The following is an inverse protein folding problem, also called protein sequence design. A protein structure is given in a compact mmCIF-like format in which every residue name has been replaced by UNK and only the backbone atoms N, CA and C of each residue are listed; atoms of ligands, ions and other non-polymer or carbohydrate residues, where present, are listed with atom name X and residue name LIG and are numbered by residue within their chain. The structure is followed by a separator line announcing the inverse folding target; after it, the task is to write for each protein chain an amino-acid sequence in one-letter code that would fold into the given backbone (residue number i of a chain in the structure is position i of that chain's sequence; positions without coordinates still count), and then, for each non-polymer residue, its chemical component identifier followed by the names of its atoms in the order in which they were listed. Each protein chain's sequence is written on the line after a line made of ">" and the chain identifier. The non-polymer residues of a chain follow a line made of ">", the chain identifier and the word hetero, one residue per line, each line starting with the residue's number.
data_IF_740183550989
#
_entry.id   IF_740183550989
#
_cell.length_a   1.000
_cell.length_b   1.000
_cell.length_c   1.000
_cell.angle_alpha   90.00
_cell.angle_beta   90.00
_cell.angle_gamma   90.00
#
_symmetry.space_group_name_H-M   'P 1'
#
loop_
_entity.id
_entity.type
_entity.pdbx_description
1 polymer ?
#
# COMPACT_ATOMS: atom_id res chain seq x y z
N UNK A 1 59.50 -26.53 -60.65
CA UNK A 1 59.52 -25.86 -60.18
C UNK A 1 57.94 -25.38 -59.69
N UNK A 2 58.11 -24.74 -58.28
CA UNK A 2 57.63 -23.21 -57.97
C UNK A 2 55.87 -23.18 -57.60
N UNK A 3 55.65 -23.25 -56.28
CA UNK A 3 54.07 -23.08 -56.36
C UNK A 3 53.63 -21.18 -56.24
N UNK A 4 52.78 -21.07 -56.25
CA UNK A 4 51.35 -21.17 -55.57
C UNK A 4 49.75 -20.52 -56.29
N UNK A 5 48.96 -21.11 -55.39
CA UNK A 5 47.88 -20.22 -55.12
C UNK A 5 46.73 -21.16 -54.21
N UNK A 6 46.54 -21.14 -52.92
CA UNK A 6 46.22 -19.57 -52.09
C UNK A 6 44.92 -19.43 -52.58
N UNK A 7 43.61 -19.57 -51.78
CA UNK A 7 42.50 -19.43 -51.56
C UNK A 7 41.99 -19.18 -50.37
N UNK A 8 41.74 -18.01 -49.46
CA UNK A 8 41.14 -18.14 -48.38
C UNK A 8 39.24 -17.87 -48.34
N UNK A 9 38.90 -17.84 -47.41
CA UNK A 9 37.33 -17.59 -46.90
C UNK A 9 36.38 -19.05 -46.59
N UNK A 10 35.67 -19.08 -45.59
CA UNK A 10 35.40 -18.20 -44.53
C UNK A 10 34.50 -18.53 -43.48
N UNK A 11 35.14 -18.60 -42.68
CA UNK A 11 33.74 -18.92 -41.27
C UNK A 11 32.52 -18.42 -40.88
N UNK A 12 31.76 -19.01 -41.09
CA UNK A 12 30.32 -18.25 -41.07
C UNK A 12 30.67 -18.74 -39.55
N UNK A 13 30.28 -17.53 -38.54
CA UNK A 13 30.16 -17.27 -37.25
C UNK A 13 28.95 -17.81 -37.51
N UNK A 14 27.80 -18.37 -36.84
CA UNK A 14 26.50 -18.49 -36.36
C UNK A 14 26.43 -17.75 -35.53
N UNK A 15 25.84 -16.32 -35.38
CA UNK A 15 25.76 -15.45 -34.05
C UNK A 15 24.08 -16.60 -33.37
N UNK A 16 23.99 -17.09 -32.49
CA UNK A 16 23.33 -17.68 -31.52
C UNK A 16 22.57 -16.58 -30.63
N UNK A 17 21.52 -16.18 -31.12
CA UNK A 17 20.83 -15.05 -30.54
C UNK A 17 20.23 -15.75 -29.47
N UNK A 18 20.67 -15.79 -28.29
CA UNK A 18 20.17 -15.83 -26.94
C UNK A 18 19.11 -15.16 -26.88
N UNK A 19 17.70 -15.76 -26.92
CA UNK A 19 17.26 -14.85 -25.96
C UNK A 19 16.81 -14.10 -24.34
N UNK A 20 17.34 -13.39 -24.55
CA UNK A 20 17.40 -12.60 -23.17
C UNK A 20 16.76 -12.81 -22.69
N UNK A 21 16.13 -13.89 -21.75
CA UNK A 21 15.56 -14.20 -20.44
C UNK A 21 14.99 -12.78 -19.92
N UNK A 22 14.00 -12.35 -20.26
CA UNK A 22 13.61 -11.19 -19.34
C UNK A 22 12.94 -11.59 -18.07
N UNK A 23 13.94 -11.98 -17.30
CA UNK A 23 12.95 -12.22 -15.71
C UNK A 23 12.22 -11.37 -15.30
N UNK A 24 10.95 -11.13 -15.57
CA UNK A 24 9.64 -10.41 -15.07
C UNK A 24 9.57 -10.89 -13.88
N UNK A 25 10.25 -10.09 -12.93
CA UNK A 25 10.17 -10.08 -11.26
C UNK A 25 8.94 -9.83 -11.16
N UNK A 26 8.13 -11.00 -10.69
CA UNK A 26 6.58 -11.10 -10.84
C UNK A 26 6.52 -10.31 -9.35
N UNK A 27 5.99 -9.49 -9.58
CA UNK A 27 5.70 -8.04 -8.47
C UNK A 27 5.07 -9.34 -7.44
N UNK A 28 5.26 -8.85 -5.96
CA UNK A 28 4.75 -9.87 -4.71
C UNK A 28 3.35 -8.99 -5.07
N UNK A 29 2.48 -10.49 -4.06
CA UNK A 29 1.11 -9.95 -4.27
C UNK A 29 1.13 -9.62 -2.78
N UNK A 30 -0.18 -8.58 -2.53
CA UNK A 30 -0.41 -7.62 -1.46
C UNK A 30 -0.90 -8.90 -0.36
N UNK A 31 -1.12 -8.72 0.90
CA UNK A 31 -1.77 -9.54 1.85
C UNK A 31 -3.52 -8.93 1.73
N UNK A 32 -3.60 -7.95 1.35
CA UNK A 32 -5.17 -7.61 1.25
C UNK A 32 -5.86 -7.73 0.21
N UNK A 33 -7.02 -8.82 0.45
CA UNK A 33 -7.89 -8.97 -1.23
C UNK A 33 -8.56 -7.16 -2.09
N UNK A 34 -7.84 -7.24 -2.90
CA UNK A 34 -7.65 -6.63 -4.28
C UNK A 34 -9.61 -6.64 -4.45
N UNK A 35 -10.06 -5.55 -4.43
CA UNK A 35 -11.71 -4.81 -5.01
C UNK A 35 -12.44 -5.29 -3.66
N UNK A 36 -11.66 -5.97 -2.30
CA UNK A 36 -12.93 -5.95 -1.52
C UNK A 36 -13.43 -4.31 -0.72
N UNK A 37 -14.49 -4.51 -0.43
CA UNK A 37 -15.10 -3.39 0.17
C UNK A 37 -15.11 -3.37 1.24
N UNK A 38 -14.11 -2.58 2.21
CA UNK A 38 -14.22 -1.71 3.09
C UNK A 38 -15.28 -0.92 3.80
N UNK A 39 -15.64 -0.81 4.59
CA UNK A 39 -16.83 -0.27 5.03
C UNK A 39 -15.42 1.03 6.71
N UNK A 40 -16.01 2.45 6.80
CA UNK A 40 -15.36 2.50 7.95
C UNK A 40 -16.62 3.48 8.57
N UNK A 41 -16.83 2.93 9.91
CA UNK A 41 -17.90 3.60 10.96
C UNK A 41 -17.34 3.99 11.90
N UNK A 42 -17.43 5.12 12.43
CA UNK A 42 -17.58 5.40 14.06
C UNK A 42 -17.72 6.81 14.46
N UNK A 43 -16.49 7.60 15.25
CA UNK A 43 -16.88 9.08 15.67
C UNK A 43 -15.17 9.70 15.43
N UNK A 44 -14.87 10.61 14.84
CA UNK A 44 -13.86 11.47 14.40
C UNK A 44 -13.25 12.17 15.94
N UNK A 45 -12.14 12.31 15.91
CA UNK A 45 -11.41 13.54 17.00
C UNK A 45 -12.41 14.41 17.99
N UNK A 46 -13.49 15.04 17.25
CA UNK A 46 -14.56 15.98 17.75
C UNK A 46 -15.73 14.81 18.08
N UNK A 47 -15.72 13.97 18.15
CA UNK A 47 -17.12 13.40 18.72
C UNK A 47 -18.24 12.91 17.28
N UNK A 48 -17.33 13.78 16.19
CA UNK A 48 -18.24 13.93 15.32
C UNK A 48 -18.44 12.51 14.49
N UNK A 49 -19.43 11.99 14.15
CA UNK A 49 -20.16 10.83 12.83
C UNK A 49 -18.82 10.78 11.59
N UNK A 50 -18.59 9.56 11.87
CA UNK A 50 -17.71 9.11 10.71
C UNK A 50 -18.34 7.87 10.00
N UNK A 51 -18.48 7.82 8.62
CA UNK A 51 -19.03 6.93 7.96
C UNK A 51 -18.14 7.14 6.39
N UNK A 52 -17.66 6.07 5.94
CA UNK A 52 -17.01 6.08 4.37
C UNK A 52 -17.03 4.65 4.19
N UNK A 53 -16.52 4.26 2.83
CA UNK A 53 -16.19 3.01 2.09
C UNK A 53 -14.92 3.49 0.88
N UNK A 54 -13.88 1.67 1.11
CA UNK A 54 -12.91 2.25 0.28
C UNK A 54 -13.00 0.84 -0.34
N UNK A 55 -12.65 0.76 -1.28
CA UNK A 55 -12.64 -0.23 -2.67
C UNK A 55 -11.05 -0.44 -1.99
N UNK A 56 -10.34 -1.63 -1.77
CA UNK A 56 -9.29 -2.42 -1.89
C UNK A 56 -8.52 -1.88 -3.55
N UNK A 57 -7.44 -1.15 -3.20
CA UNK A 57 -7.16 -1.11 -4.59
C UNK A 57 -6.25 -1.98 -5.12
N UNK A 58 -5.80 -1.99 -6.63
CA UNK A 58 -4.91 -3.25 -7.26
C UNK A 58 -3.74 -2.24 -7.20
N UNK A 59 -2.70 -3.55 -7.79
CA UNK A 59 -1.15 -3.18 -8.12
C UNK A 59 -0.63 -2.53 -7.00
N UNK A 60 -0.46 -3.04 -5.50
CA UNK A 60 -0.29 -2.45 -4.26
C UNK A 60 1.53 -2.28 -4.23
N UNK A 61 2.09 -0.97 -3.83
CA UNK A 61 3.36 -0.90 -4.01
C UNK A 61 4.07 -1.60 -3.25
N UNK A 62 5.00 -2.02 -2.81
CA UNK A 62 5.84 -2.94 -1.94
C UNK A 62 7.30 -2.50 -1.60
N UNK A 63 7.62 -1.66 -0.40
CA UNK A 63 8.47 -1.20 0.01
C UNK A 63 9.58 -2.23 0.89
N UNK A 64 10.43 -3.37 0.50
CA UNK A 64 11.40 -4.32 1.11
C UNK A 64 11.82 -3.59 2.13
N UNK A 65 12.33 -2.66 2.78
CA UNK A 65 13.29 -2.07 3.14
C UNK A 65 12.22 -2.18 4.84
N UNK A 66 10.65 -1.71 4.92
CA UNK A 66 10.25 -1.31 6.22
C UNK A 66 9.39 -2.42 5.88
N UNK A 67 9.53 -3.27 4.66
CA UNK A 67 8.23 -4.46 4.97
C UNK A 67 6.82 -3.80 4.63
N UNK A 68 6.32 -3.07 4.17
CA UNK A 68 5.02 -1.57 3.86
C UNK A 68 4.55 -2.16 2.83
N UNK A 69 3.37 -2.12 2.44
CA UNK A 69 2.16 -2.33 1.47
C UNK A 69 1.37 -0.91 1.62
N UNK A 70 1.36 -0.07 0.12
CA UNK A 70 0.85 0.72 -0.23
C UNK A 70 -0.17 0.62 -1.44
N UNK A 71 -1.27 0.32 -0.95
CA UNK A 71 -2.36 0.48 -2.04
C UNK A 71 -2.90 1.87 -2.49
N UNK A 72 -3.08 2.57 -3.21
CA UNK A 72 -3.16 3.89 -3.98
C UNK A 72 -4.28 3.69 -4.87
N UNK A 73 -5.20 4.43 -4.91
CA UNK A 73 -6.15 5.36 -6.01
C UNK A 73 -7.24 6.28 -5.93
N UNK A 74 -7.74 7.01 -6.80
CA UNK A 74 -8.24 8.15 -6.33
C UNK A 74 -9.13 8.32 -5.13
N UNK A 75 -9.97 7.44 -4.56
CA UNK A 75 -10.69 7.57 -3.27
C UNK A 75 -10.22 6.82 -2.36
N UNK A 76 -8.78 5.97 -2.87
CA UNK A 76 -8.94 5.71 -1.40
C UNK A 76 -7.31 5.05 -1.47
N UNK A 77 -6.30 5.17 -0.66
CA UNK A 77 -5.46 4.61 0.45
C UNK A 77 -5.14 3.75 1.34
N UNK A 78 -4.23 2.48 1.50
CA UNK A 78 -4.44 1.76 2.48
C UNK A 78 -2.73 1.74 2.92
N UNK A 79 -1.96 1.62 4.10
CA UNK A 79 -1.30 1.38 4.40
C UNK A 79 -0.50 0.25 5.13
N UNK A 80 -0.09 -0.67 4.72
CA UNK A 80 -0.34 -1.95 5.86
C UNK A 80 0.97 -2.44 5.27
N UNK A 81 1.49 -2.65 7.08
CA UNK A 81 2.97 -3.16 7.67
C UNK A 81 2.98 -4.75 8.35
N UNK A 82 4.15 -5.70 7.37
CA UNK A 82 3.97 -6.62 7.30
C UNK A 82 4.28 -7.51 8.96
N UNK A 83 5.07 -6.79 9.26
CA UNK A 83 5.86 -7.11 10.61
C UNK A 83 5.05 -6.87 11.86
N UNK A 84 3.80 -6.13 11.75
CA UNK A 84 2.87 -5.81 12.61
C UNK A 84 1.61 -6.24 12.76
N UNK A 85 1.08 -6.63 11.21
CA UNK A 85 -0.10 -6.64 10.96
C UNK A 85 -0.81 -5.50 11.24
N UNK A 86 -0.44 -3.83 11.49
CA UNK A 86 -0.91 -2.95 11.64
C UNK A 86 -1.39 -2.39 10.30
N UNK A 87 -2.36 -1.34 9.91
CA UNK A 87 -3.13 -0.76 8.92
C UNK A 87 -3.17 0.34 9.49
N UNK A 88 -3.90 1.17 7.70
CA UNK A 88 -4.06 2.78 7.74
C UNK A 88 -5.29 2.45 6.72
N UNK A 89 -6.41 2.75 6.94
CA UNK A 89 -7.46 3.08 6.03
C UNK A 89 -7.63 4.51 5.47
N UNK A 90 -7.76 4.99 4.25
CA UNK A 90 -8.51 6.16 4.04
C UNK A 90 -9.21 6.35 2.99
N UNK A 91 -10.69 7.11 3.25
CA UNK A 91 -11.37 7.28 2.81
C UNK A 91 -10.51 8.66 2.28
N UNK A 92 -10.34 8.51 0.60
CA UNK A 92 -10.39 9.78 -0.07
C UNK A 92 -11.34 10.65 -1.19
N UNK A 93 -12.27 10.02 -1.01
CA UNK A 93 -13.39 10.19 -2.00
C UNK A 93 -13.61 11.57 -1.99
N UNK A 94 -14.34 12.31 -0.66
CA UNK A 94 -14.31 13.32 -0.48
C UNK A 94 -13.00 14.56 -0.01
N UNK A 95 -12.56 14.98 -1.11
CA UNK A 95 -11.21 15.94 -0.84
C UNK A 95 -11.14 17.27 0.55
N UNK A 96 -12.75 17.58 0.29
CA UNK A 96 -12.97 18.65 1.98
C UNK A 96 -12.91 17.74 2.98
N UNK A 97 -12.81 16.34 2.99
CA UNK A 97 -12.95 15.60 4.73
C UNK A 97 -12.32 14.10 4.10
N UNK A 98 -11.40 14.10 4.55
CA UNK A 98 -10.74 12.83 4.50
C UNK A 98 -11.16 11.69 5.96
N UNK A 99 -10.84 10.99 5.38
CA UNK A 99 -11.91 9.84 6.93
C UNK A 99 -10.44 8.93 6.96
N UNK A 100 -9.72 8.93 8.18
CA UNK A 100 -8.46 8.25 8.43
C UNK A 100 -8.91 7.02 9.40
N UNK A 101 -8.73 5.88 9.49
CA UNK A 101 -9.16 4.64 10.31
C UNK A 101 -7.32 4.08 10.55
N UNK A 102 -6.80 4.48 11.76
CA UNK A 102 -6.08 3.57 12.19
C UNK A 102 -5.99 2.57 13.13
N UNK A 103 -5.36 0.81 12.39
CA UNK A 103 -5.72 0.10 13.11
C UNK A 103 -4.17 -0.18 13.44
N UNK A 104 -3.99 -0.18 14.84
CA UNK A 104 -2.39 -0.37 15.83
C UNK A 104 -2.74 -1.16 17.12
N UNK A 105 -3.15 -2.60 16.70
CA UNK A 105 -2.87 -3.78 18.05
C UNK A 105 -2.30 -4.78 17.86
N UNK A 106 -1.55 -5.30 18.32
CA UNK A 106 -0.81 -6.76 17.95
C UNK A 106 -2.58 -7.84 18.09
N UNK A 107 -3.67 -7.61 18.95
CA UNK A 107 -4.48 -8.27 18.70
C UNK A 107 -5.54 -7.96 17.67
N UNK A 108 -5.13 -7.13 16.30
CA UNK A 108 -5.47 -6.65 15.47
C UNK A 108 -4.67 -6.90 13.93
N UNK A 109 -4.36 -7.91 14.12
CA UNK A 109 -3.52 -8.33 13.40
C UNK A 109 -4.07 -8.79 12.19
N UNK A 110 -4.19 -8.35 11.07
CA UNK A 110 -4.98 -8.59 9.55
C UNK A 110 -4.96 -10.05 9.44
N UNK A 111 -5.90 -10.96 9.66
CA UNK A 111 -6.19 -11.99 9.01
C UNK A 111 -7.22 -12.49 8.09
N UNK A 112 -7.01 -13.35 6.89
CA UNK A 112 -7.78 -13.23 6.09
C UNK A 112 -9.54 -13.71 6.76
N UNK A 113 -9.50 -14.52 8.06
CA UNK A 113 -10.33 -14.49 8.35
C UNK A 113 -11.72 -13.68 9.18
N UNK A 114 -10.46 -12.41 9.71
CA UNK A 114 -11.13 -11.22 10.47
C UNK A 114 -11.74 -10.50 9.35
N UNK A 115 -12.98 -10.00 9.92
CA UNK A 115 -13.80 -9.44 9.05
C UNK A 115 -14.02 -7.86 9.58
N UNK A 116 -13.76 -7.29 11.13
CA UNK A 116 -13.75 -6.35 11.73
C UNK A 116 -12.70 -6.05 12.75
N UNK A 117 -12.40 -4.69 11.98
CA UNK A 117 -11.04 -3.99 13.54
C UNK A 117 -11.04 -2.84 13.92
N UNK A 118 -11.18 -2.81 15.31
CA UNK A 118 -11.00 -1.62 15.70
C UNK A 118 -10.06 -0.92 15.74
N UNK A 119 -9.74 0.97 15.55
CA UNK A 119 -9.13 1.23 15.40
C UNK A 119 -9.03 3.02 15.90
N UNK A 120 -8.07 3.80 15.70
CA UNK A 120 -8.50 5.40 16.24
C UNK A 120 -8.62 5.93 15.18
N UNK A 121 -9.40 6.94 15.34
CA UNK A 121 -10.42 7.99 13.87
C UNK A 121 -9.57 9.15 13.51
N UNK A 122 -9.33 9.66 12.91
CA UNK A 122 -9.19 11.04 12.66
C UNK A 122 -10.11 11.21 11.46
N UNK A 123 -10.70 12.77 11.13
CA UNK A 123 -11.25 13.26 9.64
C UNK A 123 -10.92 14.75 9.89
N UNK A 124 -10.58 15.11 8.43
CA UNK A 124 -10.62 16.40 8.65
C UNK A 124 -10.37 16.78 6.86
N UNK A 125 -9.86 18.11 6.76
CA UNK A 125 -9.54 18.46 5.68
C UNK A 125 -7.73 17.89 5.22
N UNK A 126 -6.75 17.71 4.59
CA UNK A 126 -5.38 17.89 4.64
C UNK A 126 -4.69 18.34 5.72
N UNK A 127 -5.34 20.37 5.89
CA UNK A 127 -4.46 20.84 6.68
C UNK A 127 -4.61 20.43 8.11
N UNK A 128 -5.98 20.24 8.42
CA UNK A 128 -6.14 19.48 9.75
C UNK A 128 -5.53 18.26 10.32
N UNK A 129 -5.43 17.25 9.39
CA UNK A 129 -4.59 15.91 9.57
C UNK A 129 -3.20 16.03 9.45
N UNK A 130 -2.98 16.92 8.76
CA UNK A 130 -1.12 17.79 9.07
C UNK A 130 -0.78 18.62 10.12
N UNK A 131 -2.09 18.67 10.64
CA UNK A 131 -1.47 19.35 12.06
C UNK A 131 -2.17 18.38 13.16
N UNK A 132 -3.25 17.49 12.74
CA UNK A 132 -3.00 16.67 13.99
C UNK A 132 -1.18 15.52 13.97
N UNK A 133 -1.23 15.39 13.05
CA UNK A 133 -0.08 14.40 11.99
C UNK A 133 1.31 15.13 12.95
N UNK A 134 1.46 16.31 12.88
CA UNK A 134 2.31 17.04 13.22
C UNK A 134 2.75 17.19 14.86
N UNK A 135 1.30 17.28 15.65
CA UNK A 135 0.91 17.15 17.29
C UNK A 135 1.68 15.90 17.66
N UNK A 136 0.97 14.74 16.85
CA UNK A 136 1.83 13.82 17.04
C UNK A 136 3.16 13.34 17.07
N UNK A 137 3.75 13.83 15.89
CA UNK A 137 5.15 13.55 16.11
C UNK A 137 6.58 14.75 16.73
N UNK A 138 5.58 15.59 17.69
CA UNK A 138 6.44 16.41 19.00
C UNK A 138 5.55 16.50 20.10
N UNK A 139 6.66 16.47 21.00
CA UNK A 139 6.31 16.48 22.40
C UNK A 139 4.60 17.71 23.28
N UNK A 140 3.45 17.38 22.14
CA UNK A 140 2.41 17.61 22.96
C UNK A 140 1.51 16.88 23.58
N UNK A 141 0.35 17.35 24.53
CA UNK A 141 -0.33 16.70 24.35
C UNK A 141 -1.32 15.16 23.56
N UNK A 142 -1.26 14.34 23.96
CA UNK A 142 -1.92 12.87 23.48
C UNK A 142 -3.13 13.77 22.58
N UNK A 143 -3.32 13.65 21.30
CA UNK A 143 -4.33 13.06 20.60
C UNK A 143 -4.87 12.48 20.61
N UNK A 144 -6.38 12.29 21.83
CA UNK A 144 -6.86 11.57 21.45
C UNK A 144 -7.93 11.57 20.34
N UNK A 145 -7.57 10.36 19.26
CA UNK A 145 -8.44 10.43 17.98
C UNK A 145 -9.66 9.68 18.65
N UNK A 146 -10.44 9.75 17.42
CA UNK A 146 -11.76 8.99 17.74
C UNK A 146 -12.04 7.80 17.81
N UNK A 147 -13.03 6.58 17.94
CA UNK A 147 -13.10 5.37 17.39
C UNK A 147 -13.49 5.37 16.40
N UNK A 148 -13.07 4.16 15.57
CA UNK A 148 -13.26 3.96 14.25
C UNK A 148 -13.75 1.96 14.08
N UNK A 149 -14.40 1.32 13.64
CA UNK A 149 -14.23 0.09 13.13
C UNK A 149 -14.41 0.14 11.44
N UNK A 150 -13.33 -1.01 11.02
CA UNK A 150 -13.37 -1.20 9.65
C UNK A 150 -14.38 -2.61 9.23
N UNK A 151 -15.23 -2.37 8.55
CA UNK A 151 -15.71 -3.81 8.20
C UNK A 151 -15.21 -4.31 7.08
N UNK A 152 -15.39 -5.39 6.58
CA UNK A 152 -14.26 -5.89 5.40
C UNK A 152 -15.68 -7.17 4.39
#
# INVERSE_FOLDING_TARGET
>A
MRTPALLLGLSLLLASCAPTATTATEQPQGPLVEGETWTITGLDQNNDKMEGSVVVPADPRYDRTDRDWTYYSRTARIYFTESTGEFQVWDTSNPERFLICIVRSPAATYTATKKQYSGLSVAGSMADLNAVFAKLSGSGTKLTGGSCTITR
#
